data_IF_909324725595
#
_entry.id   IF_909324725595
#
_cell.length_a   1.000
_cell.length_b   1.000
_cell.length_c   1.000
_cell.angle_alpha   90.00
_cell.angle_beta   90.00
_cell.angle_gamma   90.00
#
_symmetry.space_group_name_H-M   'P 1'
#
loop_
_entity.id
_entity.type
_entity.pdbx_description
1 polymer ?
#
# COMPACT_ATOMS: atom_id res chain seq x y z
N UNK A 1 5.71 7.43 -0.77
CA UNK A 1 5.89 5.78 -1.58
C UNK A 1 7.53 5.14 -1.55
N UNK A 2 8.03 6.29 -1.38
CA UNK A 2 9.88 6.12 -1.05
C UNK A 2 9.95 4.34 -0.51
N UNK A 3 9.57 4.47 0.64
CA UNK A 3 9.99 3.20 1.80
C UNK A 3 9.20 2.29 1.35
N UNK A 4 7.91 1.63 0.89
CA UNK A 4 7.25 0.65 0.64
C UNK A 4 7.98 0.12 -0.43
N UNK A 5 8.75 1.35 -1.58
CA UNK A 5 9.32 0.88 -2.74
C UNK A 5 10.70 0.23 -2.55
N UNK A 6 11.02 0.35 -1.53
CA UNK A 6 12.17 -0.83 -0.75
C UNK A 6 12.05 -2.44 -1.11
N UNK A 7 10.97 -2.76 -1.12
CA UNK A 7 10.72 -4.67 -1.18
C UNK A 7 9.72 -4.07 -2.30
N UNK A 8 8.80 -3.53 -2.46
CA UNK A 8 7.37 -3.59 -3.65
C UNK A 8 8.50 -2.81 -5.01
N UNK A 9 9.27 -2.70 -5.12
CA UNK A 9 9.85 -1.73 -6.80
C UNK A 9 9.78 -3.16 -7.57
N UNK A 10 9.53 -2.71 -8.84
CA UNK A 10 9.61 -4.05 -9.98
C UNK A 10 11.46 -4.48 -9.71
N UNK A 11 11.05 -5.91 -9.83
CA UNK A 11 12.05 -6.88 -9.35
C UNK A 11 12.48 -6.82 -8.34
N UNK A 12 11.84 -6.26 -7.29
CA UNK A 12 12.05 -6.12 -5.80
C UNK A 12 11.69 -7.59 -5.37
N UNK A 13 11.91 -7.74 -3.84
CA UNK A 13 11.87 -8.76 -2.97
C UNK A 13 10.13 -9.09 -2.99
N UNK A 14 9.43 -8.50 -3.35
CA UNK A 14 8.04 -8.40 -3.26
C UNK A 14 7.43 -7.88 -4.43
N UNK A 15 6.21 -8.13 -4.98
CA UNK A 15 5.31 -7.79 -5.69
C UNK A 15 4.85 -6.34 -5.87
N UNK A 16 4.87 -5.41 -6.72
CA UNK A 16 4.46 -4.47 -6.72
C UNK A 16 3.26 -3.93 -6.21
N UNK A 17 3.05 -2.87 -5.12
CA UNK A 17 1.91 -2.64 -4.69
C UNK A 17 0.75 -1.42 -5.55
N UNK A 18 -0.17 -2.16 -5.79
CA UNK A 18 -1.10 -1.40 -6.63
C UNK A 18 -2.38 -1.35 -5.50
N UNK A 19 -2.44 0.37 -5.21
CA UNK A 19 -3.45 0.49 -4.07
C UNK A 19 -5.23 0.34 -4.58
N UNK A 20 -5.32 0.15 -6.03
CA UNK A 20 -6.60 -0.66 -6.86
C UNK A 20 -6.59 -2.04 -6.65
N UNK A 21 -5.43 -3.01 -5.54
CA UNK A 21 -5.45 -4.48 -5.96
C UNK A 21 -6.56 -4.71 -4.40
N UNK A 22 -7.02 -3.75 -3.77
CA UNK A 22 -7.69 -3.85 -3.18
C UNK A 22 -8.98 -2.85 -2.51
N UNK A 23 -9.48 -3.03 -1.89
CA UNK A 23 -10.77 -1.91 -0.99
C UNK A 23 -10.26 -0.73 -0.06
N UNK A 24 -10.35 0.36 -0.04
CA UNK A 24 -9.36 0.87 1.48
C UNK A 24 -9.79 0.30 2.56
N UNK A 25 -10.99 -0.09 3.09
CA UNK A 25 -11.45 -0.99 4.02
C UNK A 25 -10.34 -2.13 4.37
N UNK A 26 -9.96 -2.67 3.54
CA UNK A 26 -9.23 -4.05 3.39
C UNK A 26 -7.55 -3.46 3.33
N UNK A 27 -7.36 -2.66 2.88
CA UNK A 27 -6.03 -1.82 3.31
C UNK A 27 -5.70 -1.34 4.99
N UNK A 28 -6.93 -0.89 5.53
CA UNK A 28 -7.04 -0.67 6.80
C UNK A 28 -6.87 -1.97 7.92
N UNK A 29 -7.46 -3.01 7.10
CA UNK A 29 -7.74 -4.23 8.03
C UNK A 29 -5.94 -4.88 7.94
N UNK A 30 -5.81 -4.71 6.86
CA UNK A 30 -4.57 -6.01 6.30
C UNK A 30 -3.26 -4.91 7.48
N UNK A 31 -3.26 -3.43 7.79
CA UNK A 31 -2.17 -2.91 8.38
C UNK A 31 -2.59 -3.09 10.30
N UNK A 32 -4.22 -2.97 10.34
CA UNK A 32 -4.39 -3.18 11.33
C UNK A 32 -4.14 -4.30 12.47
N UNK A 33 -4.19 -5.28 11.59
CA UNK A 33 -4.18 -6.86 12.11
C UNK A 33 -2.71 -7.27 11.91
N UNK A 34 -1.78 -5.88 11.95
CA UNK A 34 0.05 -6.19 11.05
C UNK A 34 0.13 -7.64 9.90
N UNK A 35 -0.63 -7.43 9.41
CA UNK A 35 -0.34 -8.76 7.89
C UNK A 35 0.86 -8.31 7.04
N UNK A 36 1.73 -7.61 7.36
CA UNK A 36 2.92 -6.97 6.74
C UNK A 36 3.66 -7.95 7.06
N UNK A 37 4.12 -9.05 5.96
CA UNK A 37 5.39 -10.18 5.87
C UNK A 37 6.75 -10.23 7.40
N UNK A 38 6.81 -8.57 6.95
CA UNK A 38 8.13 -8.49 7.78
C UNK A 38 7.88 -7.01 8.15
N UNK A 39 8.41 -6.63 9.80
CA UNK A 39 8.17 -5.70 10.78
C UNK A 39 8.90 -4.72 10.11
N UNK A 40 7.55 -3.90 9.67
CA UNK A 40 8.04 -1.87 9.10
C UNK A 40 8.34 -1.02 9.89
N UNK A 41 8.21 -1.24 11.35
CA UNK A 41 7.81 -0.63 12.31
C UNK A 41 9.29 0.58 12.72
N UNK A 42 10.30 -0.22 12.15
CA UNK A 42 11.85 0.08 12.55
C UNK A 42 11.99 1.25 11.63
N UNK A 43 11.01 1.40 10.14
CA UNK A 43 11.80 1.99 9.25
C UNK A 43 10.50 2.94 8.71
N UNK A 44 9.57 2.46 9.00
CA UNK A 44 8.39 3.55 9.28
C UNK A 44 7.62 3.86 10.30
N UNK A 45 7.52 4.94 10.60
CA UNK A 45 6.95 5.89 11.79
C UNK A 45 5.33 5.61 11.79
N UNK A 46 4.61 6.01 13.06
CA UNK A 46 3.31 5.57 13.10
C UNK A 46 2.56 6.63 12.16
N UNK A 47 3.03 7.95 12.15
CA UNK A 47 2.84 8.85 11.37
C UNK A 47 2.97 8.78 9.89
N UNK A 48 3.89 8.41 9.56
CA UNK A 48 4.34 7.94 8.07
C UNK A 48 3.30 6.64 7.74
N UNK A 49 3.04 5.26 8.48
CA UNK A 49 2.54 4.55 8.58
C UNK A 49 1.04 4.75 7.86
N UNK A 50 0.48 6.22 8.99
CA UNK A 50 -1.18 6.17 8.39
C UNK A 50 -1.28 7.12 7.07
N UNK A 51 0.05 8.22 7.02
CA UNK A 51 -0.30 8.90 5.25
C UNK A 51 -0.12 7.81 4.33
N UNK A 52 0.44 6.57 4.25
CA UNK A 52 0.49 5.20 3.55
C UNK A 52 -1.08 4.86 3.53
N UNK A 53 -1.39 4.69 4.80
CA UNK A 53 -2.80 3.75 4.73
C UNK A 53 -3.98 4.97 3.88
N UNK A 54 -3.76 5.84 4.14
CA UNK A 54 -4.62 7.24 3.99
C UNK A 54 -4.20 7.36 2.42
N UNK A 55 -3.60 7.11 1.93
CA UNK A 55 -3.18 6.87 0.70
C UNK A 55 -3.70 6.13 -0.24
N UNK A 56 -3.52 4.50 -0.03
CA UNK A 56 -3.51 3.24 0.20
C UNK A 56 -4.99 3.30 -0.20
N UNK A 57 -5.88 3.94 0.95
CA UNK A 57 -7.50 4.16 1.14
C UNK A 57 -8.44 5.25 -0.22
N UNK A 58 -7.64 6.44 -0.23
CA UNK A 58 -8.12 7.20 -0.94
C UNK A 58 -7.63 6.88 -2.66
N UNK A 59 -6.89 6.39 -2.95
CA UNK A 59 -6.56 5.07 -4.17
C UNK A 59 -6.64 4.03 -4.55
N UNK A 60 -7.47 3.70 -3.58
CA UNK A 60 -8.36 2.04 -3.60
C UNK A 60 -9.17 1.97 -4.70
N UNK A 61 -9.71 0.97 -4.99
CA UNK A 61 -10.34 -0.07 -6.14
C UNK A 61 -12.17 0.80 -5.90
N UNK A 62 -12.35 1.01 -4.33
CA UNK A 62 -13.62 1.36 -4.38
C UNK A 62 -13.34 2.98 -3.76
N UNK A 63 -12.39 4.32 -4.23
CA UNK A 63 -12.55 5.39 -3.82
C UNK A 63 -12.74 6.16 -4.94
N UNK A 64 -12.93 7.08 -4.46
CA UNK A 64 -13.50 8.21 -5.88
C UNK A 64 -12.00 8.39 -6.52
N UNK A 65 -10.84 7.94 -6.49
CA UNK A 65 -9.81 8.47 -7.20
C UNK A 65 -8.73 6.86 -7.36
N UNK A 66 -9.38 6.14 -7.97
CA UNK A 66 -9.07 4.74 -7.70
C UNK A 66 -7.67 4.67 -8.52
N UNK A 67 -6.30 4.72 -8.15
CA UNK A 67 -5.09 4.44 -8.56
C UNK A 67 -5.66 3.61 -9.97
N UNK A 68 -5.16 4.30 -11.22
CA UNK A 68 -5.74 3.49 -12.45
C UNK A 68 -4.72 2.30 -12.35
N UNK A 69 -5.41 0.98 -12.54
CA UNK A 69 -4.41 -0.16 -13.15
C UNK A 69 -4.43 0.46 -14.71
N UNK A 70 -3.35 1.57 -14.83
CA UNK A 70 -2.80 1.47 -16.05
C UNK A 70 -1.81 0.26 -16.20
N UNK A 71 -2.95 -1.03 -16.76
CA UNK A 71 -2.11 -2.12 -17.57
C UNK A 71 -2.04 -1.21 -19.02
N UNK A 72 -1.22 -0.89 -19.56
CA UNK A 72 -1.22 -0.72 -20.91
C UNK A 72 -1.39 -2.20 -21.29
N UNK A 73 -2.18 -2.34 -21.76
CA UNK A 73 -3.00 -3.75 -22.64
C UNK A 73 -1.57 -3.17 -23.95
#
# INVERSE_FOLDING_TARGET
MAKCGACHKKGGKAAPVNPADKAGRVWEKYFKRNRHRVDISKNISTEELSRIINYLKGHAADSDQPAAAVIPR
#
